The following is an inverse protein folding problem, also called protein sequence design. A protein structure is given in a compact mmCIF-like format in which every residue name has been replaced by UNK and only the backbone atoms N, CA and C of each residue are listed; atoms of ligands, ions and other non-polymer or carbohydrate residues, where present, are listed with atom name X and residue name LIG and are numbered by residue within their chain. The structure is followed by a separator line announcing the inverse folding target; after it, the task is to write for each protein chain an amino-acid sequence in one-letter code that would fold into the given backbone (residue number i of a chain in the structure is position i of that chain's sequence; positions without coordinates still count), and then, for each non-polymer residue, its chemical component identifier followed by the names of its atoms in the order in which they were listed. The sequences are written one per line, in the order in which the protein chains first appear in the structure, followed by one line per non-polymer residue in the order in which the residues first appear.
data_IF_756631758771
#
_entry.id   IF_756631758771
#
_cell.length_a   1.000
_cell.length_b   1.000
_cell.length_c   1.000
_cell.angle_alpha   90.00
_cell.angle_beta   90.00
_cell.angle_gamma   90.00
#
_symmetry.space_group_name_H-M   'P 1'
#
loop_
_entity.id
_entity.type
_entity.pdbx_description
1 polymer ?
#
# COMPACT_ATOMS: atom_id res chain seq x y z
N UNK A 1 -0.50 16.11 -5.16
CA UNK A 1 -0.29 16.24 -6.37
C UNK A 1 0.14 14.47 -7.20
N UNK A 2 -0.19 14.21 -8.04
CA UNK A 2 0.01 13.04 -8.66
C UNK A 2 0.03 12.09 -8.15
N UNK A 3 -0.90 11.87 -7.11
CA UNK A 3 -1.09 10.78 -6.19
C UNK A 3 -1.61 9.72 -6.52
N UNK A 4 -1.84 8.50 -6.28
CA UNK A 4 -2.70 7.43 -6.99
C UNK A 4 -3.57 6.38 -5.76
N UNK A 5 -4.80 6.25 -5.57
CA UNK A 5 -5.46 5.94 -4.72
C UNK A 5 -5.85 4.66 -5.42
N UNK A 6 -5.92 3.88 -5.80
CA UNK A 6 -6.36 2.35 -6.36
C UNK A 6 -7.48 1.95 -4.91
N UNK A 7 -8.63 2.36 -5.10
CA UNK A 7 -9.75 2.41 -3.83
C UNK A 7 -10.74 1.52 -3.98
N UNK A 8 -10.58 -0.02 -4.69
CA UNK A 8 -11.10 -0.59 -4.82
C UNK A 8 -11.48 -1.51 -3.50
N UNK A 9 -10.62 -1.31 -2.40
CA UNK A 9 -11.05 -1.39 -1.24
C UNK A 9 -11.14 0.10 -0.30
N UNK A 10 -11.34 0.00 1.00
CA UNK A 10 -11.58 1.23 1.55
C UNK A 10 -10.00 1.46 1.94
N UNK A 11 -10.36 2.73 1.47
CA UNK A 11 -8.52 3.60 2.26
C UNK A 11 -8.95 4.45 3.52
N UNK A 12 -8.31 4.44 4.29
CA UNK A 12 -8.73 5.18 5.52
C UNK A 12 -7.77 6.27 5.79
N UNK A 13 -7.50 7.49 5.98
CA UNK A 13 -6.96 8.26 6.10
C UNK A 13 -7.02 9.00 7.38
N UNK A 14 -6.28 8.94 8.63
CA UNK A 14 -6.50 9.92 9.59
C UNK A 14 -6.51 11.39 9.61
N UNK A 15 -6.20 11.98 10.52
CA UNK A 15 -6.55 13.82 11.15
C UNK A 15 -4.97 13.84 10.40
N UNK A 16 -4.41 14.83 10.02
CA UNK A 16 -3.50 15.59 10.32
C UNK A 16 -2.19 14.56 9.12
N UNK A 17 -3.27 14.09 8.39
CA UNK A 17 -1.73 13.46 7.17
C UNK A 17 -1.27 14.68 6.04
N UNK A 18 0.10 14.52 6.03
CA UNK A 18 1.21 14.96 4.99
C UNK A 18 1.24 14.03 3.96
N UNK A 19 0.54 14.07 2.42
CA UNK A 19 1.14 12.85 1.72
C UNK A 19 2.15 13.65 0.50
N UNK A 20 2.91 13.32 0.35
CA UNK A 20 3.65 14.54 -0.48
C UNK A 20 3.18 13.46 -2.09
N UNK A 21 4.42 14.33 -3.38
CA UNK A 21 3.18 13.94 -4.05
C UNK A 21 3.96 12.86 -4.87
N UNK A 22 2.94 12.16 -5.84
CA UNK A 22 3.63 11.00 -6.21
C UNK A 22 3.78 9.36 -4.83
N UNK A 23 2.72 9.98 -4.66
CA UNK A 23 2.45 9.06 -3.47
C UNK A 23 1.70 7.64 -4.33
N UNK A 24 1.80 6.56 -4.25
CA UNK A 24 0.58 5.37 -4.41
C UNK A 24 0.13 4.61 -3.49
N UNK A 25 -1.39 4.60 -3.74
CA UNK A 25 -1.67 3.89 -2.48
C UNK A 25 -2.93 2.62 -2.88
N UNK A 26 -2.23 1.29 -2.72
CA UNK A 26 -3.15 0.46 -3.52
C UNK A 26 -4.07 -0.69 -2.22
N UNK A 27 -5.13 -0.90 -3.01
CA UNK A 27 -6.16 -1.98 -2.41
C UNK A 27 -6.09 -2.90 -2.98
N UNK A 28 -5.87 -3.41 -4.14
CA UNK A 28 -6.55 -4.39 -5.09
C UNK A 28 -5.26 -5.14 -5.39
N UNK A 29 -5.09 -6.26 -5.40
CA UNK A 29 -4.12 -7.10 -5.71
C UNK A 29 -4.31 -8.82 -6.67
N UNK A 30 -3.60 -9.42 -7.28
CA UNK A 30 -3.87 -10.43 -7.87
C UNK A 30 -3.24 -11.88 -7.37
N UNK A 31 -3.61 -12.95 -6.92
CA UNK A 31 -3.04 -13.82 -6.71
C UNK A 31 -1.53 -13.71 -7.64
N UNK A 32 -0.46 -14.46 -6.96
CA UNK A 32 0.58 -14.75 -7.55
C UNK A 32 0.32 -15.94 -8.71
N UNK A 33 -0.51 -17.16 -8.26
CA UNK A 33 -0.10 -18.59 -9.10
C UNK A 33 -1.14 -17.89 -9.55
N UNK A 34 -0.75 -18.46 -11.63
CA UNK A 34 -0.87 -17.85 -12.97
C UNK A 34 -2.57 -18.40 -13.23
N UNK A 35 -2.87 -19.85 -12.33
CA UNK A 35 -4.27 -20.54 -12.59
C UNK A 35 -5.00 -20.07 -11.11
N UNK A 36 -4.47 -19.57 -10.39
CA UNK A 36 -5.64 -19.19 -9.76
C UNK A 36 -6.07 -17.20 -10.15
N UNK A 37 -5.19 -16.97 -10.70
CA UNK A 37 -5.48 -16.07 -11.44
C UNK A 37 -6.07 -15.13 -12.28
N UNK A 38 -6.04 -16.82 -13.64
CA UNK A 38 -7.08 -15.88 -14.44
C UNK A 38 -7.40 -18.05 -15.08
N UNK A 39 -7.53 -18.30 -13.87
CA UNK A 39 -7.91 -20.07 -14.56
C UNK A 39 -6.61 -20.54 -15.59
N UNK A 40 -7.61 -21.73 -15.68
CA UNK A 40 -7.12 -22.66 -16.91
C UNK A 40 -7.31 -22.18 -18.06
N UNK A 41 -6.44 -22.00 -19.02
CA UNK A 41 -6.28 -20.96 -20.38
C UNK A 41 -7.44 -22.41 -21.33
N UNK A 42 -8.39 -21.50 -21.92
CA UNK A 42 -9.27 -22.15 -22.87
C UNK A 42 -8.66 -22.60 -24.53
N UNK A 43 -8.89 -23.60 -25.14
CA UNK A 43 -8.72 -23.82 -26.35
C UNK A 43 -8.00 -22.97 -27.32
N UNK A 44 -8.28 -21.60 -27.21
CA UNK A 44 -8.64 -20.67 -28.56
C UNK A 44 -7.27 -19.61 -27.44
N UNK A 45 -6.60 -20.49 -26.55
CA UNK A 45 -5.84 -19.67 -25.62
C UNK A 45 -6.54 -18.07 -24.64
N UNK A 46 -7.44 -17.96 -24.60
CA UNK A 46 -7.98 -17.15 -23.28
C UNK A 46 -8.59 -17.33 -22.29
N UNK A 47 -8.45 -16.70 -21.27
CA UNK A 47 -8.86 -17.06 -19.68
C UNK A 47 -9.76 -16.53 -19.62
N UNK A 48 -10.82 -17.66 -18.54
CA UNK A 48 -11.76 -17.30 -17.89
C UNK A 48 -12.04 -16.17 -16.90
N UNK A 49 -10.76 -15.71 -16.48
CA UNK A 49 -11.46 -14.73 -15.53
C UNK A 49 -9.64 -13.70 -15.54
N UNK A 50 -9.82 -12.82 -14.50
CA UNK A 50 -8.76 -12.22 -13.36
C UNK A 50 -9.26 -11.73 -12.69
N UNK A 51 -8.27 -12.81 -11.76
CA UNK A 51 -9.08 -12.88 -9.70
C UNK A 51 -8.59 -11.58 -9.73
N UNK A 52 -9.31 -10.74 -9.24
CA UNK A 52 -8.92 -9.20 -8.05
C UNK A 52 -9.13 -9.62 -6.68
N UNK A 53 -8.39 -9.46 -5.58
CA UNK A 53 -8.28 -9.42 -4.41
C UNK A 53 -8.15 -7.74 -4.06
N UNK A 54 -8.97 -7.72 -2.58
CA UNK A 54 -8.84 -6.79 -2.02
C UNK A 54 -8.23 -6.63 -0.71
N UNK A 55 -7.47 -5.81 -0.37
CA UNK A 55 -7.45 -5.76 1.66
C UNK A 55 -7.56 -4.05 1.53
N UNK A 56 -7.90 -3.94 3.00
CA UNK A 56 -8.17 -2.17 2.70
C UNK A 56 -6.72 -1.65 3.26
N UNK A 57 -6.55 -0.39 3.21
CA UNK A 57 -5.23 0.44 3.94
C UNK A 57 -5.97 1.47 5.09
N UNK A 58 -5.36 1.53 5.97
CA UNK A 58 -5.42 2.17 6.96
C UNK A 58 -4.24 2.97 7.68
N UNK A 59 -4.27 4.09 7.50
CA UNK A 59 -3.25 5.04 7.90
C UNK A 59 -4.17 6.82 8.47
N UNK A 60 -3.00 5.85 10.33
CA UNK A 60 -3.19 6.95 11.35
C UNK A 60 -3.02 8.34 11.20
N UNK A 61 -3.41 9.07 11.93
CA UNK A 61 -3.28 10.35 12.76
C UNK A 61 -1.60 10.64 12.47
N UNK A 62 -1.73 12.08 12.25
CA UNK A 62 -0.24 13.01 12.15
C UNK A 62 0.94 12.27 11.71
N UNK A 63 0.02 11.83 10.29
CA UNK A 63 1.79 10.71 9.57
C UNK A 63 2.00 11.44 8.26
N UNK A 64 3.24 11.59 7.96
CA UNK A 64 3.77 11.78 6.94
C UNK A 64 4.67 11.00 5.95
N UNK A 65 3.96 11.12 4.63
CA UNK A 65 4.18 9.91 3.45
C UNK A 65 4.94 10.76 2.91
N UNK A 66 6.33 10.04 2.62
CA UNK A 66 7.34 10.91 1.79
C UNK A 66 7.17 10.44 0.23
N UNK A 67 7.40 11.62 -0.96
CA UNK A 67 7.22 11.68 -2.12
C UNK A 67 7.29 10.28 -3.07
N UNK A 68 7.18 9.49 -3.69
CA UNK A 68 6.99 8.61 -4.32
C UNK A 68 6.92 6.93 -3.62
N UNK A 69 6.70 7.44 -2.46
CA UNK A 69 6.37 6.19 -1.50
C UNK A 69 5.11 5.30 -1.63
N UNK A 70 5.22 3.57 -2.07
CA UNK A 70 4.35 3.10 -2.03
C UNK A 70 3.80 2.39 -1.14
N UNK A 71 2.16 2.28 -0.85
CA UNK A 71 1.61 1.86 0.05
C UNK A 71 0.68 0.92 -0.15
N UNK A 72 1.21 -0.89 0.27
CA UNK A 72 0.50 -2.20 -0.86
C UNK A 72 -0.19 -2.45 0.26
N UNK A 73 -1.32 -3.14 -0.46
CA UNK A 73 -2.88 -3.86 0.37
C UNK A 73 -2.66 -4.30 1.30
N UNK A 74 -3.31 -3.91 2.70
CA UNK A 74 -3.56 -4.89 3.76
C UNK A 74 -2.69 -3.93 4.75
N UNK A 75 -2.02 -2.96 4.05
CA UNK A 75 -0.79 -2.19 5.20
C UNK A 75 -2.09 -1.10 6.42
N UNK A 76 -1.92 -1.47 8.10
CA UNK A 76 -2.07 -0.38 8.76
C UNK A 76 -0.89 0.48 8.77
N UNK A 77 -0.64 1.56 8.64
CA UNK A 77 0.23 2.51 9.21
C UNK A 77 -0.48 3.09 10.42
N UNK A 78 0.25 3.10 11.80
CA UNK A 78 -0.17 3.94 13.06
C UNK A 78 0.15 4.89 12.88
N UNK A 79 -0.23 5.64 14.16
CA UNK A 79 -0.10 7.38 14.53
C UNK A 79 1.31 7.59 15.10
N UNK A 80 1.75 8.76 13.84
CA UNK A 80 2.59 9.69 14.47
C UNK A 80 3.87 8.98 13.64
N UNK A 81 3.81 8.74 12.69
CA UNK A 81 4.66 7.67 11.54
C UNK A 81 5.32 8.92 10.54
N UNK A 82 6.14 8.76 10.34
CA UNK A 82 6.96 9.34 8.73
C UNK A 82 7.63 7.87 8.06
N UNK A 83 6.97 7.72 7.05
CA UNK A 83 7.46 7.27 5.65
C UNK A 83 8.28 7.57 4.98
N UNK A 84 9.83 7.58 4.59
CA UNK A 84 10.48 8.02 3.73
C UNK A 84 9.86 8.05 2.49
N UNK A 85 10.49 8.84 1.37
CA UNK A 85 10.10 8.81 0.16
C UNK A 85 10.85 7.62 -0.66
N UNK A 86 10.12 7.70 -1.44
CA UNK A 86 10.77 6.19 -2.46
C UNK A 86 10.47 5.10 -1.57
N UNK A 87 10.46 5.03 0.20
CA UNK A 87 9.83 3.50 0.62
C UNK A 87 8.39 2.42 -0.18
N UNK A 88 8.81 1.26 -0.66
CA UNK A 88 7.70 0.34 -0.75
C UNK A 88 7.11 -0.46 0.68
N UNK A 89 5.85 -0.27 1.20
CA UNK A 89 5.80 -0.18 2.41
C UNK A 89 4.70 -1.52 2.23
N UNK A 90 5.13 -2.84 2.83
CA UNK A 90 4.67 -4.21 2.71
C UNK A 90 4.17 -4.71 3.95
N UNK A 91 4.18 -4.12 4.88
CA UNK A 91 4.04 -4.81 6.68
C UNK A 91 3.52 -3.05 7.25
N UNK A 92 2.62 -4.01 8.03
CA UNK A 92 2.30 -2.85 8.99
C UNK A 92 3.24 -2.09 9.37
N UNK A 93 2.87 -0.90 9.98
CA UNK A 93 4.15 0.39 10.35
C UNK A 93 3.53 0.31 12.15
N UNK A 94 3.90 -0.13 13.18
CA UNK A 94 3.52 0.54 14.50
C UNK A 94 3.65 1.77 14.67
N UNK A 95 2.87 2.73 15.41
CA UNK A 95 3.52 3.89 16.00
C UNK A 95 4.69 4.29 16.32
N UNK A 96 4.60 6.19 16.24
CA UNK A 96 5.80 6.60 16.46
C UNK A 96 6.82 6.28 16.27
N UNK A 97 7.36 5.82 14.74
CA UNK A 97 8.34 5.68 14.33
C UNK A 97 8.52 6.10 13.12
N UNK A 98 10.13 5.98 12.79
CA UNK A 98 10.23 6.40 11.37
C UNK A 98 10.74 5.32 10.36
N UNK A 99 10.11 5.16 9.38
CA UNK A 99 10.61 4.04 8.56
C UNK A 99 10.64 4.43 7.19
N UNK A 100 11.61 3.65 6.42
CA UNK A 100 11.74 3.73 5.47
C UNK A 100 12.90 2.79 4.27
N UNK A 101 12.62 2.49 3.01
CA UNK A 101 13.36 1.87 2.55
C UNK A 101 12.43 1.15 1.40
N UNK A 102 12.90 -0.14 0.45
CA UNK A 102 12.49 -1.06 -0.37
C UNK A 102 12.74 -2.65 -0.09
N UNK A 103 12.36 -3.20 0.79
CA UNK A 103 11.20 -3.41 1.41
C UNK A 103 11.58 -2.00 2.57
N UNK A 104 10.23 -1.47 3.06
CA UNK A 104 9.96 -0.49 4.13
C UNK A 104 10.20 -1.01 5.58
N UNK A 105 11.21 -0.20 6.28
CA UNK A 105 11.55 -0.74 7.31
C UNK A 105 11.70 0.24 9.14
N UNK A 106 11.10 -0.36 10.03
CA UNK A 106 11.25 0.61 10.87
C UNK A 106 12.69 0.97 11.21
N UNK A 107 13.80 2.24 11.31
CA UNK A 107 14.17 2.70 11.42
C UNK A 107 14.86 3.63 12.60
N UNK A 108 13.75 3.81 13.10
CA UNK A 108 14.23 4.88 14.83
C UNK A 108 13.13 4.91 15.13
N UNK A 109 12.39 5.42 16.18
CA UNK A 109 11.05 5.73 16.99
C UNK A 109 11.21 7.34 16.98
N UNK A 110 10.14 7.66 16.37
CA UNK A 110 10.04 9.35 15.96
C UNK A 110 9.30 10.39 17.74
N UNK A 111 10.10 10.76 17.97
CA UNK A 111 9.94 11.39 19.22
C UNK A 111 9.61 12.57 19.20
#
# INVERSE_FOLDING_TARGET
MNCTFLDDNIIRIGDNALIAPNVQIYTAFHPTNAIDRFGVPKEDGSFEFCKTQTAPVIIGNNVWIGGGAIIMPGVTIGNNVVIGAGSVVTKDVPDNVIAYGNPCRVVRENK
#
